data_IF_984707877598
#
_entry.id   IF_984707877598
#
_cell.length_a   1.000
_cell.length_b   1.000
_cell.length_c   1.000
_cell.angle_alpha   90.00
_cell.angle_beta   90.00
_cell.angle_gamma   90.00
#
_symmetry.space_group_name_H-M   'P 1'
#
loop_
_entity.id
_entity.type
_entity.pdbx_description
1 polymer ?
#
# COMPACT_ATOMS: atom_id res chain seq x y z
N UNK A 1 14.65 54.27 -31.05
CA UNK A 1 15.55 53.42 -31.17
C UNK A 1 16.49 53.15 -30.51
N UNK A 2 16.54 51.69 -29.48
CA UNK A 2 17.50 51.69 -28.97
C UNK A 2 18.74 51.39 -29.17
N UNK A 3 19.89 52.08 -28.46
CA UNK A 3 21.39 52.15 -29.37
C UNK A 3 21.43 51.08 -28.54
N UNK A 4 22.06 49.91 -29.02
CA UNK A 4 22.89 48.54 -29.07
C UNK A 4 24.38 49.33 -28.89
N UNK A 5 24.69 49.25 -27.43
CA UNK A 5 26.00 49.62 -27.00
C UNK A 5 26.75 48.52 -26.99
N UNK A 6 28.08 48.97 -27.66
CA UNK A 6 29.04 47.34 -27.79
C UNK A 6 28.75 46.24 -26.50
N UNK A 7 28.94 45.01 -27.46
CA UNK A 7 29.33 43.51 -26.83
C UNK A 7 30.74 43.76 -25.78
N UNK A 8 30.96 43.99 -24.78
CA UNK A 8 32.13 43.96 -23.99
C UNK A 8 32.40 41.83 -23.90
N UNK A 9 33.10 41.17 -24.34
CA UNK A 9 33.17 40.09 -24.51
C UNK A 9 34.11 39.64 -23.51
N UNK A 10 33.89 39.14 -22.12
CA UNK A 10 34.77 38.56 -21.79
C UNK A 10 34.48 36.72 -20.80
N UNK A 11 34.81 36.14 -20.97
CA UNK A 11 34.96 34.79 -20.24
C UNK A 11 35.05 33.69 -21.16
N UNK A 12 36.51 32.92 -21.00
CA UNK A 12 37.40 32.44 -21.98
C UNK A 12 37.71 30.56 -21.76
N UNK A 13 37.19 29.72 -22.15
CA UNK A 13 36.86 28.60 -21.91
C UNK A 13 37.11 28.27 -24.24
N UNK A 14 38.24 27.12 -24.49
CA UNK A 14 38.33 26.84 -25.85
C UNK A 14 37.25 25.40 -25.92
N UNK A 15 36.58 24.83 -26.63
CA UNK A 15 36.29 23.43 -27.43
C UNK A 15 36.51 23.50 -28.33
N UNK A 16 36.19 22.10 -28.75
CA UNK A 16 37.20 21.13 -29.59
C UNK A 16 36.35 21.40 -31.40
N UNK A 17 35.45 22.46 -31.72
CA UNK A 17 34.78 22.85 -33.21
C UNK A 17 34.86 24.61 -33.62
N UNK A 18 36.18 25.26 -32.75
CA UNK A 18 36.16 26.44 -33.68
C UNK A 18 35.22 27.50 -33.38
N UNK A 19 34.21 27.58 -33.05
CA UNK A 19 33.19 28.57 -33.22
C UNK A 19 32.95 28.64 -31.75
N UNK A 20 33.24 30.13 -31.64
CA UNK A 20 33.37 31.01 -30.16
C UNK A 20 31.63 31.86 -29.87
N UNK A 21 31.31 30.65 -28.95
CA UNK A 21 29.78 31.47 -28.52
C UNK A 21 29.92 31.91 -27.20
N UNK A 22 29.59 33.23 -26.91
CA UNK A 22 29.48 33.42 -25.49
C UNK A 22 28.46 33.07 -24.92
N UNK A 23 28.94 32.50 -23.44
CA UNK A 23 28.13 32.02 -22.59
C UNK A 23 27.07 32.48 -21.95
N UNK A 24 26.94 33.79 -21.99
CA UNK A 24 25.94 35.15 -21.61
C UNK A 24 26.06 35.98 -22.20
N UNK A 25 24.86 36.82 -21.62
CA UNK A 25 24.55 38.41 -22.69
C UNK A 25 24.13 39.00 -21.10
N UNK A 26 24.74 40.36 -21.61
CA UNK A 26 24.83 41.85 -20.84
C UNK A 26 23.49 42.44 -21.58
N UNK A 27 22.34 42.97 -21.18
CA UNK A 27 21.87 43.96 -22.04
C UNK A 27 21.22 45.05 -21.13
N UNK A 28 22.22 46.62 -21.43
CA UNK A 28 21.76 47.86 -20.68
C UNK A 28 20.30 47.72 -20.44
N UNK A 29 19.46 48.20 -19.42
CA UNK A 29 18.14 48.16 -19.25
C UNK A 29 17.47 49.93 -18.52
N UNK A 30 17.40 51.19 -18.82
CA UNK A 30 17.72 52.21 -18.17
C UNK A 30 18.58 51.94 -17.35
N UNK A 31 18.99 52.81 -16.35
CA UNK A 31 20.15 52.67 -15.06
C UNK A 31 20.54 51.38 -14.77
N UNK A 32 19.93 50.04 -15.33
CA UNK A 32 20.40 49.55 -14.64
C UNK A 32 20.68 47.89 -15.61
N UNK A 33 22.19 46.93 -15.58
CA UNK A 33 21.97 45.91 -16.62
C UNK A 33 21.09 44.51 -16.07
N UNK A 34 21.02 43.78 -17.46
CA UNK A 34 19.95 42.06 -16.94
C UNK A 34 20.83 41.62 -17.64
N UNK A 35 21.51 40.72 -17.09
CA UNK A 35 22.57 39.87 -17.23
C UNK A 35 21.55 38.51 -17.96
N UNK A 36 22.09 37.51 -18.86
CA UNK A 36 20.45 36.51 -19.43
C UNK A 36 22.13 35.51 -19.70
N UNK A 37 21.95 34.56 -18.93
CA UNK A 37 23.05 33.19 -19.23
C UNK A 37 21.67 31.84 -19.68
N UNK A 38 21.99 31.12 -20.65
CA UNK A 38 21.72 29.93 -20.94
C UNK A 38 21.48 29.12 -20.46
N UNK A 39 20.71 28.58 -19.77
CA UNK A 39 20.83 27.14 -18.98
C UNK A 39 20.66 25.93 -19.49
N UNK A 40 20.30 25.39 -20.88
CA UNK A 40 19.61 24.84 -21.68
C UNK A 40 18.37 24.33 -22.24
N UNK A 41 17.63 22.71 -22.65
CA UNK A 41 16.97 22.70 -23.19
C UNK A 41 15.91 22.36 -22.00
N UNK A 42 15.05 22.90 -21.53
CA UNK A 42 14.01 22.03 -20.84
C UNK A 42 13.53 20.98 -21.40
N UNK A 43 14.01 19.54 -21.04
CA UNK A 43 13.54 18.08 -21.58
C UNK A 43 12.25 17.80 -21.60
N UNK A 44 10.87 18.92 -20.95
CA UNK A 44 9.54 18.67 -21.13
C UNK A 44 8.56 19.29 -21.94
N UNK A 45 9.06 20.61 -22.36
CA UNK A 45 9.06 21.70 -23.04
C UNK A 45 9.59 21.89 -24.57
N UNK A 46 10.75 21.32 -24.55
CA UNK A 46 11.83 22.18 -25.67
C UNK A 46 11.87 23.25 -25.34
N UNK A 47 11.42 24.25 -24.86
CA UNK A 47 11.76 25.56 -24.47
C UNK A 47 13.35 25.93 -24.10
N UNK A 48 14.00 26.76 -24.49
CA UNK A 48 15.38 27.21 -23.88
C UNK A 48 14.99 28.00 -22.66
N UNK A 49 15.89 27.75 -21.82
CA UNK A 49 15.25 28.41 -20.76
C UNK A 49 16.73 29.04 -20.00
N UNK A 50 16.70 30.04 -19.52
CA UNK A 50 17.61 31.29 -19.42
C UNK A 50 17.33 31.88 -17.64
N UNK A 51 18.60 31.81 -17.53
CA UNK A 51 18.42 32.34 -15.84
C UNK A 51 19.08 34.45 -16.11
N UNK A 52 18.53 34.76 -15.64
CA UNK A 52 18.32 36.40 -15.28
C UNK A 52 18.48 36.84 -13.92
N UNK A 53 19.05 38.05 -14.44
CA UNK A 53 19.75 38.84 -12.84
C UNK A 53 19.98 40.01 -13.36
N UNK A 54 19.40 40.95 -13.19
CA UNK A 54 19.63 42.76 -13.08
C UNK A 54 20.13 43.02 -12.04
N UNK A 55 21.28 44.13 -12.18
CA UNK A 55 22.45 44.93 -11.35
C UNK A 55 22.47 46.39 -12.34
N UNK A 56 23.32 47.10 -11.32
CA UNK A 56 22.94 48.84 -10.97
C UNK A 56 23.98 48.64 -11.61
N UNK A 57 25.23 48.21 -11.40
CA UNK A 57 26.92 48.26 -12.09
C UNK A 57 27.51 47.57 -13.44
N UNK A 58 28.26 48.01 -14.42
CA UNK A 58 28.40 46.86 -15.28
C UNK A 58 29.43 45.91 -14.94
N UNK A 59 30.07 46.20 -13.71
CA UNK A 59 31.38 46.02 -12.87
C UNK A 59 30.33 44.59 -12.29
N UNK A 60 29.40 44.76 -11.44
CA UNK A 60 28.75 43.88 -11.10
C UNK A 60 27.64 42.85 -11.89
N UNK A 61 27.77 43.54 -12.93
CA UNK A 61 27.54 42.52 -14.49
C UNK A 61 28.11 41.59 -15.00
N UNK A 62 29.22 41.53 -14.89
CA UNK A 62 30.29 40.57 -15.27
C UNK A 62 30.55 40.13 -14.30
N UNK A 63 30.80 40.26 -12.57
CA UNK A 63 30.87 38.90 -11.41
C UNK A 63 29.21 37.97 -11.65
N UNK A 64 28.26 39.03 -12.26
CA UNK A 64 26.51 37.90 -12.42
C UNK A 64 26.45 37.06 -13.57
N UNK A 65 27.14 37.15 -14.73
CA UNK A 65 27.14 36.41 -15.65
C UNK A 65 28.42 35.20 -15.06
N UNK A 66 29.61 35.36 -14.43
CA UNK A 66 30.88 34.58 -13.97
C UNK A 66 29.80 33.38 -13.01
N UNK A 67 28.86 34.39 -11.99
CA UNK A 67 28.62 33.10 -10.85
C UNK A 67 27.09 32.36 -11.91
N UNK A 68 26.27 33.11 -12.58
CA UNK A 68 25.40 32.59 -13.30
C UNK A 68 25.82 31.42 -13.76
N UNK A 69 27.15 31.54 -15.01
CA UNK A 69 27.51 30.22 -16.03
C UNK A 69 27.96 29.31 -14.42
N UNK A 70 28.57 29.71 -13.67
CA UNK A 70 29.19 28.78 -12.38
C UNK A 70 28.12 28.06 -12.32
N UNK A 71 26.67 28.23 -11.74
CA UNK A 71 25.63 27.81 -11.27
C UNK A 71 24.98 27.26 -12.75
N UNK A 72 25.27 27.60 -13.69
CA UNK A 72 24.87 26.49 -14.68
C UNK A 72 25.75 25.24 -14.75
N UNK A 73 26.92 25.71 -14.87
CA UNK A 73 27.72 24.09 -15.25
C UNK A 73 28.11 23.36 -14.09
N UNK A 74 27.86 23.78 -12.52
CA UNK A 74 26.91 23.17 -11.79
C UNK A 74 25.81 22.20 -11.68
N UNK A 75 24.80 22.98 -12.59
CA UNK A 75 23.32 22.23 -12.68
C UNK A 75 22.95 22.23 -14.41
N UNK A 76 24.06 21.30 -14.13
CA UNK A 76 24.10 20.59 -15.57
C UNK A 76 23.26 19.94 -16.28
N UNK A 77 22.57 19.11 -15.21
CA UNK A 77 20.79 18.89 -15.76
C UNK A 77 20.15 19.40 -15.19
N UNK A 78 19.14 19.78 -16.74
CA UNK A 78 17.81 20.64 -16.67
C UNK A 78 17.11 20.78 -15.41
N UNK A 79 16.82 21.98 -14.82
CA UNK A 79 15.93 22.58 -13.86
C UNK A 79 14.90 22.28 -14.61
N UNK A 80 14.11 21.42 -15.23
CA UNK A 80 12.36 21.57 -15.33
C UNK A 80 11.66 22.13 -14.41
N UNK A 81 11.26 22.98 -14.72
CA UNK A 81 10.30 23.78 -14.19
C UNK A 81 8.69 22.97 -13.71
N UNK A 82 8.86 22.08 -14.57
CA UNK A 82 7.59 20.65 -14.43
C UNK A 82 7.44 20.94 -12.73
N UNK A 83 5.97 20.40 -12.59
CA UNK A 83 5.25 20.28 -11.34
C UNK A 83 5.73 18.55 -10.72
N UNK A 84 5.87 18.48 -9.45
CA UNK A 84 5.74 17.32 -8.95
C UNK A 84 4.50 16.32 -9.43
N UNK A 85 3.78 16.97 -9.53
CA UNK A 85 2.26 15.77 -10.23
C UNK A 85 2.67 15.71 -11.52
N UNK A 86 3.12 16.38 -12.60
CA UNK A 86 4.23 16.16 -13.64
C UNK A 86 5.18 14.76 -13.90
N UNK A 87 5.70 15.09 -12.80
CA UNK A 87 6.67 13.82 -12.46
C UNK A 87 6.16 12.50 -12.08
N UNK A 88 5.07 12.59 -11.45
CA UNK A 88 4.22 11.61 -10.76
C UNK A 88 3.81 10.58 -11.85
N UNK A 89 3.21 11.69 -12.86
CA UNK A 89 2.17 11.38 -13.77
C UNK A 89 3.24 10.35 -14.65
N UNK A 90 3.87 10.87 -15.63
CA UNK A 90 5.16 10.37 -16.10
C UNK A 90 6.13 9.25 -15.66
N UNK A 91 5.84 8.99 -14.12
CA UNK A 91 6.43 7.94 -13.36
C UNK A 91 5.51 6.71 -13.53
N UNK A 92 4.66 6.52 -13.13
CA UNK A 92 2.81 6.02 -13.13
C UNK A 92 3.19 5.04 -14.30
N UNK A 93 3.28 6.70 -15.49
CA UNK A 93 3.04 5.47 -17.12
C UNK A 93 4.00 4.81 -17.25
N UNK A 94 5.44 4.86 -16.74
CA UNK A 94 6.69 4.38 -17.37
C UNK A 94 6.85 3.03 -16.28
N UNK A 95 6.70 3.19 -14.79
CA UNK A 95 6.91 2.35 -14.08
C UNK A 95 6.57 1.31 -13.63
N UNK A 96 7.21 -0.22 -14.17
CA UNK A 96 6.76 -1.09 -14.06
C UNK A 96 6.29 -1.92 -12.78
N UNK A 97 5.20 -1.84 -12.22
CA UNK A 97 4.55 -2.29 -10.63
C UNK A 97 3.51 -2.82 -10.96
N UNK A 98 2.80 -3.73 -9.66
CA UNK A 98 1.67 -4.37 -9.90
C UNK A 98 0.69 -2.97 -9.42
N UNK A 99 -0.19 -3.86 -10.15
CA UNK A 99 -1.73 -2.84 -10.48
C UNK A 99 -2.24 -2.20 -9.64
N UNK A 100 -1.90 -3.27 -8.22
CA UNK A 100 -2.21 -2.72 -6.74
C UNK A 100 -1.55 -1.66 -5.91
N UNK A 101 -0.43 -1.56 -6.47
CA UNK A 101 0.45 -0.70 -6.13
C UNK A 101 0.64 0.45 -6.86
N UNK A 102 0.31 0.34 -7.80
CA UNK A 102 -0.43 1.71 -8.80
C UNK A 102 -1.30 2.14 -8.36
N UNK A 103 -2.75 1.48 -8.23
CA UNK A 103 -3.43 1.86 -7.60
C UNK A 103 -3.53 2.76 -6.06
N UNK A 104 -2.85 2.31 -5.39
CA UNK A 104 -2.61 2.80 -3.77
C UNK A 104 -1.23 4.28 -3.92
N UNK A 105 -0.85 3.66 -5.25
CA UNK A 105 0.29 5.37 -5.13
C UNK A 105 -0.89 6.39 -6.05
N UNK A 106 -1.59 6.08 -7.02
CA UNK A 106 -2.63 6.75 -7.15
C UNK A 106 -3.51 7.63 -6.07
N UNK A 107 -4.10 6.29 -5.33
CA UNK A 107 -4.74 6.99 -4.23
C UNK A 107 -4.37 8.00 -3.66
N UNK A 108 -2.88 7.85 -3.15
CA UNK A 108 -2.07 8.34 -2.12
C UNK A 108 -1.66 9.88 -2.68
N UNK A 109 -1.05 9.82 -4.35
CA UNK A 109 -1.52 11.21 -4.84
C UNK A 109 -2.02 11.97 -4.93
N UNK A 110 -3.48 11.59 -5.32
CA UNK A 110 -4.91 12.25 -5.22
C UNK A 110 -5.00 13.04 -4.19
N UNK A 111 -5.30 11.74 -2.87
CA UNK A 111 -5.43 12.77 -1.66
C UNK A 111 -4.85 13.01 -0.61
N UNK A 112 -2.95 13.06 -0.98
CA UNK A 112 -2.43 13.57 -0.12
C UNK A 112 -1.09 13.94 -0.44
N UNK A 113 -0.69 13.64 -1.39
CA UNK A 113 0.48 14.80 -2.23
C UNK A 113 0.21 15.56 -3.18
N UNK A 114 -0.68 15.43 -4.65
CA UNK A 114 -0.82 16.52 -4.74
C UNK A 114 -1.55 17.82 -4.12
N UNK A 115 -2.54 17.59 -3.42
CA UNK A 115 -3.01 19.20 -2.60
C UNK A 115 -2.01 19.44 -1.58
N UNK A 116 -0.65 18.41 -1.21
CA UNK A 116 0.25 19.85 -0.35
C UNK A 116 1.30 20.21 -1.71
N UNK A 117 1.71 19.82 -2.69
CA UNK A 117 2.73 20.25 -3.32
C UNK A 117 2.96 19.38 -4.56
N UNK A 118 1.57 19.26 -5.25
CA UNK A 118 1.38 18.82 -6.55
C UNK A 118 2.05 19.89 -7.67
N UNK A 119 1.85 21.35 -7.41
CA UNK A 119 1.75 22.02 -8.28
C UNK A 119 3.19 22.70 -8.26
N UNK A 120 4.10 22.50 -7.35
CA UNK A 120 5.31 22.72 -7.00
C UNK A 120 6.16 22.72 -7.68
N UNK A 121 7.00 22.92 -8.36
CA UNK A 121 8.24 22.92 -9.03
C UNK A 121 9.06 21.26 -8.54
N UNK A 122 9.44 20.56 -9.00
CA UNK A 122 9.81 19.08 -8.48
C UNK A 122 11.44 19.83 -7.79
N UNK A 123 11.75 20.56 -8.43
CA UNK A 123 13.05 20.94 -8.55
C UNK A 123 13.52 21.76 -6.83
N UNK A 124 12.16 22.18 -6.22
CA UNK A 124 11.95 23.16 -5.13
C UNK A 124 11.15 21.95 -3.81
N UNK A 125 11.30 20.89 -4.20
CA UNK A 125 10.48 19.86 -2.92
C UNK A 125 11.88 19.50 -2.16
N UNK A 126 12.02 20.14 -1.11
CA UNK A 126 13.33 19.97 -0.42
C UNK A 126 13.14 19.17 0.50
N UNK A 127 14.31 18.73 0.99
CA UNK A 127 13.63 17.42 2.53
C UNK A 127 13.21 17.98 3.45
N UNK A 128 13.48 19.40 4.26
CA UNK A 128 12.48 20.14 5.00
C UNK A 128 10.75 20.05 4.18
N UNK A 129 10.04 20.45 3.36
CA UNK A 129 9.12 20.11 2.95
C UNK A 129 8.80 18.44 3.19
N UNK A 130 9.38 17.78 2.64
CA UNK A 130 8.78 16.79 3.24
C UNK A 130 9.04 16.32 4.28
N UNK A 131 9.82 16.54 5.60
CA UNK A 131 9.59 16.23 6.61
C UNK A 131 7.81 16.95 7.51
N UNK A 132 8.22 17.98 6.93
CA UNK A 132 6.98 18.97 7.78
C UNK A 132 5.38 18.28 6.88
N UNK A 133 5.55 18.19 5.65
CA UNK A 133 4.75 16.94 5.14
C UNK A 133 4.45 16.13 5.70
N UNK A 134 5.55 14.87 6.11
CA UNK A 134 5.38 13.94 6.83
C UNK A 134 4.54 14.26 8.90
N UNK A 135 5.23 15.51 8.80
CA UNK A 135 4.90 15.55 10.49
C UNK A 135 2.98 16.14 10.43
N UNK A 136 2.84 17.08 9.24
CA UNK A 136 1.39 17.15 8.88
C UNK A 136 0.31 15.96 8.90
N UNK A 137 1.12 14.91 8.26
CA UNK A 137 0.43 13.81 8.52
C UNK A 137 0.10 13.04 9.48
N UNK A 138 1.34 13.06 10.52
CA UNK A 138 0.85 12.57 11.88
C UNK A 138 0.24 13.45 12.46
N UNK A 139 -0.55 14.64 12.20
CA UNK A 139 -1.33 15.21 12.86
C UNK A 139 -2.86 15.07 12.55
N UNK A 140 -3.02 15.35 11.25
CA UNK A 140 -3.57 15.13 10.64
C UNK A 140 -4.17 14.44 9.01
N UNK A 141 -4.69 13.64 8.83
CA UNK A 141 -4.68 12.57 7.35
C UNK A 141 -5.41 13.59 6.22
N UNK A 142 -6.45 15.35 6.49
CA UNK A 142 -6.54 16.14 5.76
C UNK A 142 -5.69 17.34 5.87
N UNK A 143 -4.63 17.30 6.56
CA UNK A 143 -3.76 18.54 6.80
C UNK A 143 -4.47 19.52 7.27
N UNK A 144 -5.20 19.82 8.12
CA UNK A 144 -6.19 21.20 8.74
C UNK A 144 -4.76 21.88 9.27
N UNK A 145 -5.54 23.36 9.30
CA UNK A 145 -4.83 24.60 9.42
C UNK A 145 -4.85 24.52 11.54
N UNK A 146 -5.81 23.57 11.50
CA UNK A 146 -6.09 22.98 13.14
C UNK A 146 -7.48 24.43 13.60
N UNK A 147 -7.72 25.08 12.68
CA UNK A 147 -8.65 25.77 12.59
C UNK A 147 -10.43 24.79 12.56
N UNK A 148 -11.22 24.75 13.10
CA UNK A 148 -12.04 23.96 13.24
C UNK A 148 -13.25 23.87 12.26
N UNK A 149 -13.39 23.50 11.46
CA UNK A 149 -14.55 23.12 10.38
C UNK A 149 -15.34 22.27 9.96
N UNK A 150 -16.29 22.36 9.51
CA UNK A 150 -17.20 20.99 9.10
C UNK A 150 -17.09 20.15 7.93
N UNK A 151 -17.06 18.92 8.35
CA UNK A 151 -16.41 17.94 7.28
C UNK A 151 -17.93 17.84 6.30
N UNK A 152 -17.57 18.68 5.19
CA UNK A 152 -19.24 17.89 4.39
C UNK A 152 -19.00 16.34 3.78
N UNK A 153 -20.21 16.34 3.77
CA UNK A 153 -19.91 14.60 2.80
C UNK A 153 -20.08 14.41 1.49
N UNK A 154 -20.11 16.01 1.12
CA UNK A 154 -20.05 15.82 -0.49
C UNK A 154 -19.70 17.43 -0.70
N UNK A 155 -19.27 17.90 -1.76
CA UNK A 155 -18.98 19.41 -2.41
C UNK A 155 -19.83 20.17 -2.74
N UNK A 156 -20.64 19.61 -3.44
CA UNK A 156 -21.74 19.94 -3.72
C UNK A 156 -23.07 20.65 -2.65
N UNK A 157 -24.04 21.41 -3.48
CA UNK A 157 -24.74 21.98 -2.07
C UNK A 157 -25.78 20.72 -1.62
N UNK A 158 -25.42 20.69 -0.31
CA UNK A 158 -26.75 19.90 0.31
C UNK A 158 -26.96 20.24 1.76
N UNK A 159 -28.26 19.73 2.33
CA UNK A 159 -28.24 19.59 3.29
C UNK A 159 -27.40 19.00 4.71
N UNK A 160 -26.79 19.53 5.50
CA UNK A 160 -25.77 19.00 6.25
C UNK A 160 -25.98 17.90 7.31
N UNK A 161 -27.95 17.82 7.45
CA UNK A 161 -28.59 16.64 8.58
C UNK A 161 -29.69 16.46 7.77
N UNK A 162 -29.36 14.85 7.22
CA UNK A 162 -30.42 14.15 6.10
C UNK A 162 -30.88 12.86 6.92
N UNK A 163 -32.22 12.71 7.01
CA UNK A 163 -33.04 11.20 7.30
C UNK A 163 -32.65 10.77 6.20
N UNK A 164 -31.66 9.34 6.19
CA UNK A 164 -31.78 8.22 5.64
C UNK A 164 -32.78 7.12 6.07
N UNK A 165 -33.73 7.11 5.00
CA UNK A 165 -35.30 6.56 5.20
C UNK A 165 -34.58 4.53 4.63
N UNK A 166 -34.62 3.77 6.10
CA UNK A 166 -34.36 1.82 5.03
C UNK A 166 -35.28 1.64 4.73
N UNK A 167 -35.02 1.63 3.51
CA UNK A 167 -36.14 1.02 2.19
C UNK A 167 -36.14 -0.58 2.82
N UNK A 168 -37.12 -1.33 2.02
CA UNK A 168 -36.86 -3.18 2.51
C UNK A 168 -36.54 -3.43 1.02
N UNK A 169 -35.79 -4.05 0.71
CA UNK A 169 -35.51 -4.73 -0.59
C UNK A 169 -36.33 -5.10 -1.46
N UNK A 170 -36.36 -4.65 -2.46
CA UNK A 170 -37.16 -4.47 -3.89
C UNK A 170 -37.37 -3.41 -4.38
N UNK A 171 -38.64 -3.79 -5.41
CA UNK A 171 -39.12 -2.79 -6.42
C UNK A 171 -40.71 -2.00 -5.38
N UNK A 172 -40.15 -0.45 -5.01
CA UNK A 172 -41.16 0.45 -4.15
C UNK A 172 -42.83 0.08 -4.56
N UNK A 173 -43.82 0.27 -3.49
CA UNK A 173 -45.13 -0.45 -4.22
C UNK A 173 -45.52 1.42 -4.76
N UNK A 174 -46.20 0.99 -5.71
CA UNK A 174 -46.61 2.42 -7.01
C UNK A 174 -47.36 3.37 -5.80
N UNK A 175 -47.50 3.62 -5.00
CA UNK A 175 -47.88 4.51 -4.10
C UNK A 175 -47.29 5.53 -3.04
N UNK A 176 -45.32 4.61 -3.37
CA UNK A 176 -44.74 5.04 -2.45
C UNK A 176 -44.98 4.51 -0.84
N UNK A 177 -43.93 4.54 -0.01
CA UNK A 177 -44.04 4.24 1.29
C UNK A 177 -44.92 4.60 2.14
N UNK A 178 -46.16 4.55 3.19
CA UNK A 178 -46.70 5.62 4.11
C UNK A 178 -45.30 5.65 5.01
N UNK A 179 -46.11 6.93 5.31
CA UNK A 179 -45.17 7.67 6.41
C UNK A 179 -44.70 6.68 7.36
N UNK A 180 -43.94 6.97 8.58
CA UNK A 180 -43.49 6.33 9.31
C UNK A 180 -42.71 7.08 10.93
N UNK A 181 -42.90 5.98 11.75
CA UNK A 181 -41.77 6.96 12.81
C UNK A 181 -40.38 6.40 12.35
N UNK A 182 -39.45 7.89 12.33
CA UNK A 182 -37.89 6.78 11.76
C UNK A 182 -37.33 6.70 12.94
N UNK A 183 -38.08 7.00 14.38
CA UNK A 183 -37.09 6.25 15.72
C UNK A 183 -37.14 5.12 15.56
N UNK A 184 -38.47 4.58 15.17
CA UNK A 184 -38.94 2.94 15.54
C UNK A 184 -38.46 2.17 14.53
N UNK A 185 -38.44 2.72 13.15
CA UNK A 185 -37.95 1.94 12.25
C UNK A 185 -36.32 1.87 11.81
N UNK A 186 -35.96 2.18 12.94
CA UNK A 186 -34.29 2.97 12.92
C UNK A 186 -33.71 2.99 11.34
N UNK A 187 -34.41 4.85 11.17
CA UNK A 187 -33.85 5.09 10.14
C UNK A 187 -32.18 5.98 10.68
N UNK A 188 -31.06 5.85 9.53
CA UNK A 188 -30.25 6.55 9.66
C UNK A 188 -29.98 7.74 9.60
N UNK A 189 -29.91 8.58 10.78
CA UNK A 189 -29.47 10.14 10.69
C UNK A 189 -27.95 9.99 10.08
N UNK A 190 -27.87 11.06 8.77
CA UNK A 190 -26.63 11.09 7.78
C UNK A 190 -26.67 12.62 7.94
N UNK A 191 -25.74 13.00 8.92
CA UNK A 191 -25.46 14.18 9.01
C UNK A 191 -23.60 14.59 9.27
N UNK A 192 -23.47 16.23 8.57
CA UNK A 192 -21.95 16.13 8.50
C UNK A 192 -21.11 16.34 9.55
N UNK A 193 -20.10 16.49 9.97
CA UNK A 193 -19.33 16.38 11.33
C UNK A 193 -18.26 17.46 11.98
N UNK A 194 -18.21 17.71 12.49
CA UNK A 194 -16.97 18.52 12.74
C UNK A 194 -16.02 17.59 12.90
N UNK A 195 -14.66 18.60 12.08
CA UNK A 195 -13.61 17.73 11.84
C UNK A 195 -13.13 17.55 12.95
N UNK A 196 -12.72 16.23 13.18
CA UNK A 196 -11.52 15.80 13.82
C UNK A 196 -10.22 15.40 13.59
N UNK A 197 -9.38 15.53 13.66
CA UNK A 197 -8.15 15.29 13.96
C UNK A 197 -7.92 14.05 13.74
N UNK A 198 -7.83 13.21 12.95
CA UNK A 198 -6.58 11.52 12.88
C UNK A 198 -5.34 11.74 12.22
N UNK A 199 -4.80 11.28 12.53
CA UNK A 199 -3.36 11.08 12.39
C UNK A 199 -3.49 9.65 11.18
N UNK A 200 -2.70 9.74 10.48
CA UNK A 200 -2.00 8.84 9.66
C UNK A 200 -1.49 7.90 10.28
N UNK A 201 -1.52 6.59 9.91
CA UNK A 201 -0.70 5.35 10.52
C UNK A 201 1.05 5.75 10.19
N UNK A 202 1.97 4.92 10.33
CA UNK A 202 2.79 5.45 10.39
C UNK A 202 3.39 4.86 9.05
N UNK A 203 2.67 3.14 8.91
CA UNK A 203 2.91 2.71 8.10
C UNK A 203 2.22 3.22 6.42
N UNK A 204 1.46 3.76 6.86
CA UNK A 204 0.86 4.62 5.63
C UNK A 204 1.80 5.66 4.78
N UNK A 205 2.39 6.02 5.89
CA UNK A 205 2.89 7.40 6.06
C UNK A 205 4.56 7.14 4.83
N UNK A 206 4.75 5.84 5.55
CA UNK A 206 6.25 5.21 4.71
C UNK A 206 5.93 5.07 3.39
N UNK A 207 4.31 4.53 2.98
CA UNK A 207 4.49 3.64 1.74
C UNK A 207 4.03 5.00 0.89
N UNK A 208 3.77 6.33 1.24
CA UNK A 208 4.25 7.97 0.82
C UNK A 208 4.77 7.95 0.32
N UNK A 209 5.96 8.25 1.31
CA UNK A 209 7.30 8.31 1.43
C UNK A 209 7.84 7.56 0.16
N UNK A 210 7.82 6.20 0.03
CA UNK A 210 8.09 5.47 -1.17
C UNK A 210 7.52 5.76 -2.50
N UNK A 211 6.79 6.25 -2.62
CA UNK A 211 6.06 6.73 -3.69
C UNK A 211 6.69 7.84 -4.33
N UNK A 212 6.96 9.08 -3.08
CA UNK A 212 7.52 10.10 -3.43
C UNK A 212 8.92 10.02 -3.98
N UNK A 213 9.51 8.81 -3.14
CA UNK A 213 10.73 8.49 -3.14
C UNK A 213 11.40 8.08 -4.67
N UNK A 214 10.21 7.40 -5.41
CA UNK A 214 10.07 6.66 -6.62
C UNK A 214 10.45 7.69 -7.44
N UNK A 215 8.99 8.55 -7.57
CA UNK A 215 9.29 10.00 -8.30
C UNK A 215 10.62 10.43 -8.86
N UNK A 216 11.07 10.72 -7.19
CA UNK A 216 12.16 11.70 -7.38
C UNK A 216 13.35 10.73 -8.09
N UNK A 217 13.81 9.94 -7.69
CA UNK A 217 14.77 9.09 -8.42
C UNK A 217 14.80 8.92 -10.00
N UNK A 218 12.96 8.69 -10.47
CA UNK A 218 12.47 8.70 -11.86
C UNK A 218 13.22 10.00 -11.94
N UNK A 219 12.85 11.21 -11.69
CA UNK A 219 12.88 12.56 -12.09
C UNK A 219 14.39 12.76 -11.92
N UNK A 220 15.20 12.59 -11.25
CA UNK A 220 16.89 12.56 -11.06
C UNK A 220 17.36 11.80 -12.36
N UNK A 221 16.82 10.65 -12.54
CA UNK A 221 17.44 9.52 -13.77
C UNK A 221 17.04 10.18 -15.16
N UNK A 222 15.70 10.95 -15.26
CA UNK A 222 15.30 12.19 -16.16
C UNK A 222 16.04 13.32 -16.40
N UNK A 223 17.50 13.10 -15.21
CA UNK A 223 17.90 14.79 -15.31
C UNK A 223 16.97 15.91 -15.23
N UNK A 224 15.51 15.60 -14.76
CA UNK A 224 14.50 17.46 -14.31
C UNK A 224 15.19 17.62 -12.50
N UNK A 225 16.08 16.81 -12.00
CA UNK A 225 16.56 17.02 -10.97
C UNK A 225 18.09 16.52 -10.49
N UNK A 226 18.80 17.40 -9.97
CA UNK A 226 20.23 16.51 -10.07
C UNK A 226 20.26 15.95 -8.30
N UNK A 227 19.67 15.75 -7.73
CA UNK A 227 19.93 14.92 -6.28
C UNK A 227 18.01 14.45 -6.12
N UNK A 228 18.19 13.72 -5.55
CA UNK A 228 16.18 12.93 -4.57
C UNK A 228 16.94 13.57 -3.22
N UNK A 229 16.12 14.64 -2.74
CA UNK A 229 15.84 15.03 -1.36
C UNK A 229 15.50 13.89 -0.69
N UNK A 230 14.39 13.22 -1.05
CA UNK A 230 13.37 12.10 -0.49
C UNK A 230 14.49 11.11 0.26
N UNK A 231 15.90 10.51 -0.08
CA UNK A 231 16.95 9.90 0.26
C UNK A 231 17.36 10.10 2.06
N UNK A 232 16.95 11.17 1.97
CA UNK A 232 17.85 12.02 3.21
C UNK A 232 16.58 12.61 4.35
N UNK A 233 15.53 12.20 3.28
CA UNK A 233 14.08 12.75 4.65
C UNK A 233 13.86 12.10 5.61
N UNK A 234 13.74 11.95 6.71
CA UNK A 234 13.08 11.26 8.02
C UNK A 234 11.58 10.93 7.88
N UNK A 235 11.80 9.35 7.43
CA UNK A 235 10.31 8.63 7.29
C UNK A 235 10.00 8.43 8.94
N UNK A 236 8.68 8.12 9.11
CA UNK A 236 8.58 7.32 10.72
C UNK A 236 9.25 5.62 10.65
N UNK A 237 9.87 5.79 11.88
CA UNK A 237 9.74 4.29 12.37
C UNK A 237 8.77 3.54 11.93
N UNK A 238 9.16 2.52 11.41
CA UNK A 238 8.48 1.11 11.06
C UNK A 238 7.82 0.83 12.49
N UNK A 239 6.50 0.62 12.79
CA UNK A 239 6.06 -0.25 13.52
C UNK A 239 6.68 -1.53 14.07
N UNK A 240 6.86 -2.22 15.08
CA UNK A 240 7.30 -3.58 15.19
C UNK A 240 6.03 -4.62 14.71
N UNK A 241 5.71 -5.41 14.65
CA UNK A 241 4.67 -6.38 14.03
C UNK A 241 4.52 -6.67 15.28
N UNK A 242 3.21 -6.75 15.90
CA UNK A 242 2.59 -7.47 17.04
C UNK A 242 1.18 -8.04 16.86
N UNK A 243 1.42 -8.90 15.58
CA UNK A 243 0.33 -9.78 15.83
C UNK A 243 -0.68 -10.71 16.93
N UNK A 244 -1.86 -10.08 16.75
CA UNK A 244 -3.14 -10.60 17.97
C UNK A 244 -4.19 -11.33 17.17
N UNK A 245 -3.69 -13.18 17.00
CA UNK A 245 -4.49 -13.80 16.85
C UNK A 245 -5.68 -14.38 17.44
N UNK A 246 -6.53 -14.40 17.35
CA UNK A 246 -7.87 -15.01 18.03
C UNK A 246 -7.24 -16.02 19.04
N UNK A 247 -7.74 -16.34 20.37
CA UNK A 247 -7.21 -17.91 20.97
C UNK A 247 -8.16 -19.39 20.49
N UNK A 248 -7.65 -20.04 20.59
CA UNK A 248 -8.02 -21.43 20.09
C UNK A 248 -9.94 -21.10 20.58
N UNK A 249 -10.49 -20.77 22.17
CA UNK A 249 -11.69 -21.04 22.00
C UNK A 249 -12.39 -20.01 21.42
N UNK A 250 -11.93 -18.20 20.67
CA UNK A 250 -12.44 -17.82 19.87
C UNK A 250 -12.27 -18.34 18.69
N UNK A 251 -11.89 -18.91 18.08
CA UNK A 251 -11.47 -19.75 16.99
C UNK A 251 -12.57 -20.96 16.93
N UNK A 252 -12.80 -21.49 17.64
CA UNK A 252 -13.98 -22.29 18.16
C UNK A 252 -15.30 -21.86 17.62
N UNK A 253 -15.91 -20.50 18.45
CA UNK A 253 -16.79 -19.70 18.58
C UNK A 253 -16.87 -19.16 17.08
N UNK A 254 -15.73 -18.86 16.06
CA UNK A 254 -15.97 -17.99 14.96
C UNK A 254 -16.45 -18.79 13.64
N UNK A 255 -16.05 -20.10 14.58
CA UNK A 255 -16.45 -21.20 13.09
C UNK A 255 -17.56 -21.76 13.54
N UNK A 256 -17.95 -22.09 14.67
CA UNK A 256 -19.86 -22.31 14.61
C UNK A 256 -20.11 -21.45 14.30
N UNK A 257 -20.57 -20.08 14.71
CA UNK A 257 -20.43 -19.10 13.96
C UNK A 257 -21.05 -19.02 12.40
N UNK A 258 -19.70 -19.12 11.75
CA UNK A 258 -19.82 -19.23 10.34
C UNK A 258 -20.64 -20.51 9.98
N UNK A 259 -20.48 -20.97 10.00
CA UNK A 259 -20.98 -22.83 10.05
C UNK A 259 -22.42 -22.42 10.06
N UNK A 260 -23.27 -21.99 11.36
CA UNK A 260 -24.42 -21.71 11.58
C UNK A 260 -24.85 -20.71 10.40
N UNK A 261 -24.26 -19.36 10.15
CA UNK A 261 -24.68 -18.94 8.83
C UNK A 261 -25.29 -19.72 7.61
N UNK A 262 -24.01 -20.65 7.08
CA UNK A 262 -24.30 -20.91 5.83
C UNK A 262 -22.58 -22.07 5.74
N UNK A 263 -23.25 -23.36 5.55
CA UNK A 263 -22.13 -24.33 5.35
C UNK A 263 -20.93 -23.74 4.21
N UNK A 264 -21.01 -23.17 3.39
CA UNK A 264 -20.36 -22.84 2.46
C UNK A 264 -19.14 -21.71 3.07
N UNK A 265 -19.96 -20.73 3.68
CA UNK A 265 -19.02 -19.44 4.77
C UNK A 265 -18.40 -20.47 5.83
N UNK A 266 -18.54 -21.54 6.48
CA UNK A 266 -18.07 -22.09 7.22
C UNK A 266 -16.73 -23.03 6.67
N UNK A 267 -16.93 -23.50 5.51
CA UNK A 267 -16.30 -24.22 5.06
C UNK A 267 -14.94 -23.16 4.49
N UNK A 268 -15.37 -21.80 3.83
CA UNK A 268 -14.23 -21.12 3.36
C UNK A 268 -13.48 -20.57 5.12
N UNK A 269 -14.02 -20.35 6.09
CA UNK A 269 -13.58 -19.72 7.47
C UNK A 269 -12.26 -20.83 7.67
N UNK A 270 -12.87 -22.35 8.09
CA UNK A 270 -12.11 -23.24 8.27
C UNK A 270 -10.80 -23.22 7.31
N UNK A 271 -10.95 -23.15 5.92
CA UNK A 271 -9.86 -23.05 4.79
C UNK A 271 -8.95 -22.18 5.95
N UNK A 272 -9.59 -21.08 6.05
CA UNK A 272 -8.18 -20.15 5.81
C UNK A 272 -7.68 -20.51 7.32
N UNK A 273 -8.32 -20.80 8.49
CA UNK A 273 -7.80 -21.06 9.63
C UNK A 273 -7.02 -22.39 9.82
N UNK A 274 -6.96 -23.21 8.91
CA UNK A 274 -5.96 -24.39 8.79
C UNK A 274 -5.31 -24.17 7.34
N UNK A 275 -5.44 -23.50 6.63
CA UNK A 275 -4.08 -23.22 5.72
C UNK A 275 -3.02 -22.95 6.22
N UNK A 276 -3.79 -21.59 6.22
CA UNK A 276 -3.13 -20.17 6.88
C UNK A 276 -3.07 -19.82 5.34
N UNK A 277 -3.87 -19.60 4.73
CA UNK A 277 -4.15 -18.90 2.92
C UNK A 277 -4.23 -17.39 3.02
N UNK A 278 -3.64 -16.55 2.19
CA UNK A 278 -3.89 -15.40 1.95
C UNK A 278 -5.79 -15.45 1.33
N UNK A 279 -6.52 -14.44 1.55
CA UNK A 279 -7.80 -13.99 1.01
C UNK A 279 -7.74 -14.48 -0.22
N UNK A 280 -7.10 -13.47 -1.07
CA UNK A 280 -6.57 -13.57 -2.47
C UNK A 280 -6.24 -14.85 -3.02
N UNK A 281 -5.50 -15.76 -2.57
CA UNK A 281 -5.11 -16.90 -2.93
C UNK A 281 -6.60 -18.09 -2.65
N UNK A 282 -7.00 -17.96 -1.44
CA UNK A 282 -8.04 -18.92 -1.09
C UNK A 282 -9.53 -18.37 -2.13
N UNK A 283 -9.44 -17.30 -2.39
CA UNK A 283 -10.53 -16.90 -3.86
C UNK A 283 -10.05 -17.59 -4.86
N UNK A 284 -9.03 -17.04 -5.45
CA UNK A 284 -8.84 -18.01 -6.67
C UNK A 284 -8.71 -19.72 -6.79
N UNK A 285 -8.73 -19.83 -5.73
CA UNK A 285 -9.09 -21.53 -5.60
C UNK A 285 -9.99 -21.94 -6.83
N UNK A 286 -9.87 -23.30 -7.46
CA UNK A 286 -10.67 -23.97 -8.19
C UNK A 286 -10.79 -24.96 -8.03
N UNK A 287 -11.87 -25.94 -8.17
CA UNK A 287 -12.12 -27.71 -8.29
C UNK A 287 -10.34 -28.22 -8.64
N UNK A 288 -10.30 -27.85 -10.05
CA UNK A 288 -8.64 -28.65 -10.36
C UNK A 288 -7.52 -28.00 -9.47
N UNK A 289 -7.83 -27.29 -8.50
CA UNK A 289 -6.75 -27.35 -7.76
C UNK A 289 -6.75 -28.12 -6.21
N UNK A 290 -7.56 -28.84 -6.34
CA UNK A 290 -7.74 -29.66 -5.22
C UNK A 290 -7.67 -30.97 -5.36
N UNK A 291 -7.12 -31.91 -4.82
CA UNK A 291 -6.88 -33.25 -5.26
C UNK A 291 -7.34 -33.57 -3.33
N UNK A 292 -8.88 -34.15 -3.38
CA UNK A 292 -9.35 -34.72 -2.25
C UNK A 292 -8.66 -36.07 -1.88
N UNK A 293 -8.29 -37.10 -2.83
CA UNK A 293 -7.69 -38.29 -2.96
C UNK A 293 -6.19 -38.20 -2.49
N UNK A 294 -5.34 -37.29 -2.81
CA UNK A 294 -4.31 -36.95 -2.33
C UNK A 294 -4.09 -36.33 -1.20
N UNK A 295 -5.01 -35.55 -0.67
CA UNK A 295 -5.51 -34.42 0.00
C UNK A 295 -4.70 -33.53 -0.20
N UNK A 296 -4.24 -33.02 -0.89
CA UNK A 296 -3.44 -31.93 -1.76
C UNK A 296 -4.20 -30.57 -1.91
N UNK A 297 -3.95 -29.71 -1.91
CA UNK A 297 -4.49 -28.11 -2.14
C UNK A 297 -2.97 -27.40 -2.96
N UNK A 298 -3.42 -26.56 -4.01
CA UNK A 298 -2.59 -26.43 -4.99
C UNK A 298 -2.45 -24.89 -5.10
N UNK A 299 -1.75 -23.93 -4.35
CA UNK A 299 -2.21 -22.64 -4.20
C UNK A 299 -1.09 -22.02 -5.53
N UNK A 300 -1.60 -21.91 -6.68
CA UNK A 300 -1.38 -20.93 -8.09
C UNK A 300 -1.28 -19.40 -8.21
N UNK A 301 -2.38 -19.10 -7.92
CA UNK A 301 -2.87 -17.85 -8.41
C UNK A 301 -3.55 -16.74 -7.04
N UNK A 302 -3.83 -15.46 -7.70
CA UNK A 302 -4.58 -15.08 -6.88
C UNK A 302 -5.51 -14.15 -7.36
N UNK A 303 -6.67 -13.84 -6.45
CA UNK A 303 -7.54 -12.77 -7.57
C UNK A 303 -7.58 -11.25 -6.44
N UNK A 304 -7.87 -10.48 -7.16
CA UNK A 304 -7.42 -8.84 -6.73
C UNK A 304 -8.62 -8.18 -7.37
N UNK A 305 -9.59 -7.18 -6.71
CA UNK A 305 -10.12 -6.36 -7.23
C UNK A 305 -9.63 -4.95 -7.61
N UNK A 306 -9.23 -4.51 -8.92
CA UNK A 306 -9.09 -2.80 -8.65
C UNK A 306 -9.72 -1.83 -9.34
N UNK A 307 -9.99 -1.01 -9.39
CA UNK A 307 -11.12 -0.17 -10.25
C UNK A 307 -12.28 -0.77 -10.51
N UNK A 308 -12.69 -1.63 -9.80
CA UNK A 308 -14.11 -2.28 -10.20
C UNK A 308 -14.08 -3.93 -11.20
N UNK A 309 -12.51 -3.48 -11.53
CA UNK A 309 -12.04 -4.99 -12.47
C UNK A 309 -11.89 -5.85 -11.67
N UNK A 310 -11.95 -7.26 -12.13
CA UNK A 310 -11.36 -8.52 -11.54
C UNK A 310 -10.05 -8.79 -12.17
N UNK A 311 -8.82 -8.80 -11.44
CA UNK A 311 -7.25 -9.77 -11.92
C UNK A 311 -7.30 -10.57 -11.26
N UNK A 312 -7.21 -11.58 -12.19
CA UNK A 312 -6.52 -12.51 -11.80
C UNK A 312 -4.73 -12.77 -11.97
N UNK A 313 -4.27 -12.98 -10.86
CA UNK A 313 -2.68 -12.88 -11.26
C UNK A 313 -1.98 -13.97 -10.45
N UNK A 314 -0.72 -14.19 -10.71
CA UNK A 314 0.18 -15.02 -10.50
C UNK A 314 0.09 -15.08 -9.10
N UNK A 315 0.65 -15.52 -8.13
CA UNK A 315 0.79 -14.95 -6.39
C UNK A 315 1.78 -14.12 -6.77
N UNK A 316 1.65 -13.57 -5.69
CA UNK A 316 2.27 -12.30 -5.31
C UNK A 316 4.02 -13.04 -5.49
N UNK A 317 4.47 -14.08 -4.95
CA UNK A 317 5.93 -14.51 -5.00
C UNK A 317 5.94 -15.00 -5.94
N UNK A 318 5.53 -15.10 -7.14
CA UNK A 318 5.79 -16.24 -7.87
C UNK A 318 5.94 -17.66 -7.58
N UNK A 319 5.63 -18.28 -6.12
CA UNK A 319 6.34 -19.69 -5.55
C UNK A 319 4.30 -20.14 -5.46
N UNK A 320 4.31 -20.92 -6.81
CA UNK A 320 2.93 -21.87 -6.40
C UNK A 320 3.51 -23.01 -4.74
N UNK A 321 2.73 -23.45 -4.14
CA UNK A 321 2.64 -23.84 -2.74
C UNK A 321 1.72 -25.15 -3.37
N UNK A 322 2.35 -26.64 -2.41
CA UNK A 322 1.07 -27.44 -2.02
C UNK A 322 0.90 -27.64 -0.60
N UNK A 323 -0.34 -27.40 -0.21
CA UNK A 323 -0.56 -27.64 0.98
C UNK A 323 -1.24 -29.29 1.32
N UNK A 324 -0.53 -30.02 2.14
CA UNK A 324 -1.18 -30.95 2.68
C UNK A 324 -2.41 -30.67 3.18
N UNK A 325 -3.29 -31.34 3.38
CA UNK A 325 -4.88 -31.21 4.09
C UNK A 325 -5.00 -32.45 4.82
N UNK A 326 -5.83 -32.69 6.49
CA UNK A 326 -6.03 -33.21 7.75
C UNK A 326 -7.15 -33.80 6.82
N UNK A 327 -7.66 -35.30 7.23
CA UNK A 327 -8.77 -36.02 7.00
C UNK A 327 -9.91 -35.31 7.26
N UNK A 328 -9.97 -34.62 8.51
CA UNK A 328 -11.21 -33.47 8.74
C UNK A 328 -11.10 -32.68 7.68
N UNK A 329 -10.00 -31.80 7.05
CA UNK A 329 -10.49 -30.74 5.89
C UNK A 329 -10.92 -31.76 4.42
N UNK A 330 -10.48 -32.49 4.07
CA UNK A 330 -11.32 -33.18 2.66
C UNK A 330 -12.48 -33.60 3.39
N UNK A 331 -13.02 -34.34 4.61
CA UNK A 331 -14.38 -34.49 4.35
C UNK A 331 -14.86 -33.25 4.10
N UNK A 332 -14.45 -32.21 5.36
CA UNK A 332 -15.64 -30.60 4.81
C UNK A 332 -15.14 -30.30 2.97
N UNK A 333 -14.09 -30.39 2.46
CA UNK A 333 -14.10 -30.54 1.25
C UNK A 333 -15.21 -31.26 0.47
N UNK A 334 -15.26 -31.93 0.67
CA UNK A 334 -15.55 -33.43 0.19
C UNK A 334 -17.38 -32.82 0.25
N UNK A 335 -17.65 -32.31 1.40
CA UNK A 335 -18.98 -31.80 1.34
C UNK A 335 -19.37 -30.73 0.71
N UNK A 336 -18.28 -30.09 0.82
CA UNK A 336 -18.88 -28.91 0.21
C UNK A 336 -18.61 -29.17 -1.69
N UNK A 337 -17.88 -29.71 -1.72
CA UNK A 337 -17.67 -30.50 -3.36
C UNK A 337 -19.56 -31.07 -3.40
N UNK A 338 -20.28 -31.96 -2.87
CA UNK A 338 -21.45 -32.72 -2.94
C UNK A 338 -22.61 -31.42 -3.05
N UNK A 339 -22.07 -30.16 -2.29
CA UNK A 339 -23.42 -29.42 -2.16
C UNK A 339 -22.88 -28.52 -3.36
N UNK A 340 -22.00 -27.95 -4.37
CA UNK A 340 -21.63 -28.14 -5.18
C UNK A 340 -22.40 -28.20 -6.37
N UNK A 341 -22.39 -29.79 -6.04
CA UNK A 341 -22.67 -30.50 -7.18
C UNK A 341 -24.25 -31.14 -7.45
N UNK A 342 -24.66 -30.83 -5.90
CA UNK A 342 -26.17 -30.44 -5.97
C UNK A 342 -26.42 -29.43 -6.73
N UNK A 343 -26.00 -28.50 -6.55
CA UNK A 343 -26.20 -27.20 -7.51
C UNK A 343 -26.52 -27.19 -8.49
N UNK A 344 -25.14 -27.65 -8.96
CA UNK A 344 -25.40 -28.15 -10.64
C UNK A 344 -26.11 -29.16 -11.04
N UNK A 345 -26.44 -30.09 -10.45
CA UNK A 345 -27.68 -30.70 -10.55
C UNK A 345 -28.99 -29.84 -10.99
N UNK A 346 -29.27 -29.28 -9.79
CA UNK A 346 -30.34 -29.00 -9.43
C UNK A 346 -30.56 -27.77 -10.85
N UNK A 347 -29.31 -27.10 -11.48
CA UNK A 347 -29.58 -26.18 -12.54
C UNK A 347 -29.13 -26.58 -14.53
N UNK A 348 -29.35 -28.38 -13.55
CA UNK A 348 -28.96 -28.67 -15.04
C UNK A 348 -27.78 -28.64 -15.69
N UNK A 349 -26.57 -28.21 -15.37
CA UNK A 349 -25.49 -28.43 -15.31
C UNK A 349 -24.66 -29.09 -14.71
N UNK A 350 -23.02 -29.84 -15.36
CA UNK A 350 -22.27 -30.41 -14.62
C UNK A 350 -21.70 -29.87 -14.05
N UNK A 351 -21.03 -30.60 -12.64
CA UNK A 351 -19.75 -29.71 -12.17
C UNK A 351 -18.28 -29.88 -13.23
N UNK A 352 -17.48 -28.57 -12.90
CA UNK A 352 -16.36 -28.38 -13.64
C UNK A 352 -15.57 -28.26 -12.76
N UNK A 353 -14.12 -28.65 -13.06
CA UNK A 353 -12.37 -28.70 -12.61
C UNK A 353 -12.60 -27.05 -12.32
N UNK A 354 -12.58 -25.91 -13.97
CA UNK A 354 -12.45 -24.90 -13.80
C UNK A 354 -13.42 -23.72 -12.85
N UNK A 355 -14.49 -24.60 -12.23
CA UNK A 355 -15.16 -23.40 -11.44
C UNK A 355 -14.50 -23.36 -10.10
N UNK A 356 -14.76 -21.59 -10.17
CA UNK A 356 -14.25 -21.51 -8.35
C UNK A 356 -14.50 -21.85 -7.09
N UNK A 357 -13.88 -22.36 -6.32
CA UNK A 357 -14.42 -23.31 -5.09
C UNK A 357 -15.57 -22.41 -4.23
N UNK A 358 -15.19 -20.67 -4.08
CA UNK A 358 -16.21 -19.69 -3.54
C UNK A 358 -16.68 -19.06 -4.20
N UNK A 359 -17.88 -19.42 -4.59
CA UNK A 359 -18.90 -17.96 -5.54
C UNK A 359 -20.31 -17.56 -5.18
N UNK A 360 -20.51 -16.55 -5.35
CA UNK A 360 -21.77 -16.16 -4.90
C UNK A 360 -23.30 -16.04 -6.14
N UNK A 361 -22.10 -16.19 -7.32
CA UNK A 361 -23.63 -16.77 -8.59
C UNK A 361 -23.23 -18.35 -8.37
N UNK A 362 -24.71 -18.78 -9.13
CA UNK A 362 -24.53 -20.46 -9.58
C UNK A 362 -24.08 -20.67 -10.47
N UNK A 363 -23.11 -19.66 -11.63
CA UNK A 363 -22.55 -20.10 -12.27
C UNK A 363 -20.91 -20.60 -12.06
N UNK A 364 -20.47 -20.67 -10.76
CA UNK A 364 -19.15 -20.82 -10.54
C UNK A 364 -18.36 -19.91 -11.15
N UNK A 365 -18.36 -19.11 -12.30
CA UNK A 365 -17.93 -18.44 -13.43
C UNK A 365 -16.83 -17.18 -12.47
N UNK A 366 -16.93 -16.67 -11.13
CA UNK A 366 -16.64 -16.03 -10.60
C UNK A 366 -16.25 -16.09 -9.16
N UNK A 367 -14.95 -15.86 -8.51
CA UNK A 367 -15.60 -15.93 -7.07
C UNK A 367 -15.62 -15.16 -6.38
N UNK A 368 -16.02 -15.32 -5.22
CA UNK A 368 -16.78 -14.11 -4.12
C UNK A 368 -15.80 -13.12 -3.94
N UNK A 369 -16.09 -11.86 -3.91
CA UNK A 369 -15.93 -10.71 -3.78
C UNK A 369 -14.55 -10.61 -2.58
N UNK A 370 -13.62 -10.10 -2.61
CA UNK A 370 -12.66 -10.21 -1.30
C UNK A 370 -13.60 -9.30 -0.16
N UNK A 371 -13.77 -7.83 -1.14
CA UNK A 371 -14.33 -7.40 0.06
C UNK A 371 -15.46 -7.31 0.69
N UNK A 372 -16.13 -8.32 0.06
CA UNK A 372 -17.67 -8.94 0.62
C UNK A 372 -17.34 -10.36 1.63
N UNK A 373 -16.19 -10.79 1.05
CA UNK A 373 -15.62 -11.67 2.23
C UNK A 373 -15.20 -11.17 3.54
N UNK A 374 -14.41 -10.17 3.46
CA UNK A 374 -13.76 -9.30 4.91
C UNK A 374 -15.22 -8.89 5.77
N UNK A 375 -16.01 -7.69 4.94
CA UNK A 375 -17.25 -7.44 5.92
C UNK A 375 -17.80 -8.16 6.31
N UNK A 376 -18.22 -9.24 5.15
CA UNK A 376 -19.29 -10.71 6.18
C UNK A 376 -17.78 -10.87 7.48
N UNK A 377 -17.30 -11.64 7.37
CA UNK A 377 -15.82 -11.83 8.61
C UNK A 377 -16.09 -10.56 9.49
N UNK A 378 -15.68 -9.26 9.21
CA UNK A 378 -15.59 -8.20 10.27
C UNK A 378 -17.37 -7.89 11.13
N UNK A 379 -18.48 -8.45 10.10
CA UNK A 379 -19.53 -8.12 10.82
C UNK A 379 -19.90 -9.36 11.73
N UNK A 380 -19.42 -11.00 11.35
CA UNK A 380 -19.89 -12.05 12.07
C UNK A 380 -19.06 -11.79 13.99
N UNK A 381 -17.80 -11.02 13.73
CA UNK A 381 -16.93 -10.97 14.51
C UNK A 381 -17.28 -10.10 15.50
N UNK A 382 -17.83 -8.71 14.99
CA UNK A 382 -18.44 -7.96 15.79
C UNK A 382 -20.04 -8.43 16.68
N UNK A 383 -20.44 -8.91 16.05
CA UNK A 383 -21.56 -9.54 16.78
C UNK A 383 -21.28 -10.94 18.02
N UNK A 384 -20.08 -11.40 17.54
CA UNK A 384 -19.29 -12.39 18.41
C UNK A 384 -18.88 -11.63 19.99
N UNK A 385 -18.63 -10.29 19.65
CA UNK A 385 -17.61 -8.97 20.38
C UNK A 385 -16.06 -9.56 19.98
N UNK A 386 -15.77 -10.03 18.92
CA UNK A 386 -14.39 -10.58 18.88
C UNK A 386 -13.74 -9.71 18.02
N UNK A 387 -12.79 -9.43 19.17
CA UNK A 387 -11.76 -8.34 17.53
C UNK A 387 -10.97 -8.85 16.70
N UNK A 388 -10.94 -9.21 15.77
CA UNK A 388 -10.69 -10.09 14.81
C UNK A 388 -10.86 -9.54 13.28
N UNK A 389 -9.96 -9.85 12.48
CA UNK A 389 -10.14 -9.96 10.71
C UNK A 389 -9.99 -11.05 10.11
N UNK A 390 -10.45 -11.20 8.86
CA UNK A 390 -10.12 -12.54 8.44
C UNK A 390 -8.24 -12.49 8.15
N UNK A 391 -7.33 -11.57 8.24
CA UNK A 391 -5.75 -12.02 7.99
C UNK A 391 -5.26 -12.65 9.38
N UNK A 392 -6.09 -12.22 10.56
CA UNK A 392 -5.63 -12.86 11.97
C UNK A 392 -6.01 -14.18 12.01
N UNK A 393 -6.64 -14.88 11.03
CA UNK A 393 -6.37 -16.22 10.98
C UNK A 393 -5.34 -16.79 10.49
N UNK A 394 -4.69 -16.27 9.75
CA UNK A 394 -3.41 -16.86 9.05
C UNK A 394 -2.58 -16.31 10.03
N UNK A 395 -2.21 -15.59 10.87
CA UNK A 395 -1.52 -15.47 12.44
C UNK A 395 -2.00 -16.61 13.34
N UNK A 396 -3.31 -17.02 13.49
CA UNK A 396 -3.63 -17.81 14.55
C UNK A 396 -2.72 -19.54 13.70
N UNK A 397 -3.18 -19.44 12.60
CA UNK A 397 -2.53 -21.02 11.93
C UNK A 397 -1.00 -21.03 12.23
N UNK A 398 -0.59 -19.76 12.03
CA UNK A 398 0.99 -19.88 12.26
C UNK A 398 1.24 -19.74 13.78
N UNK A 399 1.09 -19.04 14.58
CA UNK A 399 0.84 -19.52 16.18
C UNK A 399 0.88 -20.37 16.53
N UNK A 400 -0.37 -21.74 16.33
CA UNK A 400 -0.89 -22.75 16.82
C UNK A 400 0.42 -23.92 16.48
N UNK A 401 0.83 -23.59 15.09
CA UNK A 401 1.94 -24.55 14.40
C UNK A 401 3.18 -24.36 14.92
N UNK A 402 3.77 -23.14 15.41
CA UNK A 402 4.68 -22.54 15.94
C UNK A 402 4.95 -23.30 17.60
N UNK A 403 4.08 -22.89 18.23
CA UNK A 403 3.80 -23.70 19.71
C UNK A 403 3.23 -24.97 19.17
N UNK A 404 2.68 -25.95 18.64
CA UNK A 404 3.01 -27.13 18.41
C UNK A 404 4.35 -27.81 18.27
N UNK A 405 5.59 -27.07 17.98
CA UNK A 405 6.71 -27.12 17.57
C UNK A 405 7.10 -27.64 16.10
N UNK A 406 6.06 -27.26 15.28
CA UNK A 406 6.77 -27.60 13.80
C UNK A 406 7.98 -26.40 13.64
N UNK A 407 8.81 -26.65 12.92
CA UNK A 407 9.94 -25.68 12.63
C UNK A 407 9.53 -24.46 11.69
N UNK A 408 9.97 -23.59 11.91
CA UNK A 408 9.23 -22.10 11.38
C UNK A 408 10.04 -22.25 9.91
N UNK A 409 10.42 -22.85 8.79
CA UNK A 409 10.60 -23.32 7.34
C UNK A 409 9.49 -23.47 7.02
N UNK A 410 9.43 -24.94 7.86
CA UNK A 410 7.85 -25.29 7.03
C UNK A 410 6.62 -24.62 7.63
N UNK A 411 6.65 -23.73 7.77
CA UNK A 411 5.40 -23.05 8.84
C UNK A 411 5.71 -21.87 8.18
N UNK A 412 6.89 -21.31 7.28
CA UNK A 412 6.65 -20.27 6.41
C UNK A 412 6.58 -20.72 4.75
N UNK A 413 7.00 -22.03 5.04
CA UNK A 413 6.59 -22.64 3.76
C UNK A 413 4.91 -22.74 3.31
N UNK A 414 4.27 -23.31 4.31
CA UNK A 414 2.80 -23.07 3.98
C UNK A 414 2.24 -21.75 4.05
N UNK A 415 3.00 -20.85 4.77
CA UNK A 415 2.08 -19.52 5.02
C UNK A 415 2.48 -18.69 3.10
N UNK A 416 3.24 -19.47 2.78
CA UNK A 416 4.04 -18.89 1.56
C UNK A 416 4.98 -17.53 1.65
N UNK A 417 5.58 -17.30 2.32
CA UNK A 417 6.47 -16.44 3.16
C UNK A 417 7.98 -16.65 2.39
N UNK A 418 8.11 -15.92 0.97
CA UNK A 418 9.15 -15.61 0.06
C UNK A 418 10.30 -14.83 1.22
N UNK A 419 11.77 -15.46 0.65
CA UNK A 419 12.81 -15.04 1.39
C UNK A 419 13.49 -15.69 2.69
N UNK A 420 13.04 -17.26 2.18
CA UNK A 420 13.38 -18.32 3.25
C UNK A 420 12.74 -17.69 5.07
N UNK A 421 11.70 -17.19 4.80
CA UNK A 421 10.66 -17.24 6.20
C UNK A 421 11.19 -15.95 6.75
N UNK A 422 12.34 -15.04 6.67
CA UNK A 422 12.27 -13.53 7.24
C UNK A 422 11.34 -12.69 7.56
N UNK A 423 10.11 -12.96 6.86
CA UNK A 423 8.83 -12.41 7.32
C UNK A 423 8.25 -13.35 8.31
N UNK A 424 8.10 -14.51 8.18
CA UNK A 424 7.56 -15.48 9.81
C UNK A 424 8.40 -14.91 10.81
N UNK A 425 9.81 -15.22 11.02
CA UNK A 425 11.03 -15.08 12.13
C UNK A 425 10.33 -12.98 12.70
N UNK A 426 10.50 -12.36 11.87
CA UNK A 426 10.63 -11.00 12.25
C UNK A 426 8.84 -10.78 13.13
N UNK A 427 7.98 -11.43 12.46
CA UNK A 427 6.28 -11.84 13.23
C UNK A 427 6.76 -12.57 14.31
N UNK A 428 7.02 -13.14 14.28
CA UNK A 428 6.92 -14.54 15.31
C UNK A 428 7.95 -14.95 16.30
N UNK A 429 8.86 -13.56 16.09
CA UNK A 429 9.88 -13.79 16.80
C UNK A 429 9.93 -14.24 18.36
N UNK A 430 8.60 -13.47 18.79
CA UNK A 430 9.01 -13.83 20.18
C UNK A 430 8.21 -15.11 20.86
N UNK A 431 8.11 -15.93 20.15
CA UNK A 431 7.77 -17.46 20.09
C UNK A 431 8.64 -18.42 19.85
N UNK A 432 9.72 -18.04 19.01
CA UNK A 432 11.03 -18.80 19.12
C UNK A 432 11.70 -18.82 20.79
N UNK A 433 11.49 -17.92 21.29
CA UNK A 433 11.74 -17.99 22.89
C UNK A 433 11.41 -18.76 24.24
N UNK A 434 9.83 -19.54 23.51
CA UNK A 434 9.20 -20.95 23.78
C UNK A 434 10.16 -22.22 23.49
N UNK A 435 10.03 -22.20 22.10
CA UNK A 435 10.69 -22.89 21.26
C UNK A 435 12.09 -23.56 21.64
N UNK A 436 12.81 -22.07 22.33
CA UNK A 436 14.06 -22.24 22.58
C UNK A 436 14.46 -22.86 24.19
N UNK A 437 13.59 -22.59 24.82
CA UNK A 437 13.15 -22.65 26.49
C UNK A 437 13.10 -24.83 26.23
N UNK A 438 11.69 -24.64 25.09
CA UNK A 438 12.07 -26.17 24.55
C UNK A 438 13.01 -27.16 24.44
N UNK A 439 13.85 -26.39 23.44
CA UNK A 439 15.28 -27.16 23.30
C UNK A 439 16.17 -26.88 24.24
N UNK A 440 16.13 -26.19 25.13
CA UNK A 440 17.15 -26.23 26.17
C UNK A 440 16.82 -27.35 27.10
N UNK A 441 15.36 -27.53 27.57
CA UNK A 441 15.22 -28.46 28.48
C UNK A 441 15.59 -29.73 27.96
N UNK A 442 15.52 -29.93 26.60
CA UNK A 442 15.82 -31.07 25.89
C UNK A 442 17.33 -31.47 26.17
N UNK A 443 17.87 -30.43 25.29
CA UNK A 443 19.52 -30.81 26.01
C UNK A 443 20.21 -31.11 26.68
N UNK A 444 19.65 -30.33 27.80
CA UNK A 444 19.72 -30.45 29.09
C UNK A 444 19.49 -32.00 29.58
N UNK A 445 18.47 -32.69 28.80
CA UNK A 445 17.74 -34.52 29.40
C UNK A 445 18.81 -35.13 28.15
N UNK A 446 19.12 -34.89 27.62
CA UNK A 446 20.41 -35.86 26.88
C UNK A 446 21.32 -35.63 27.58
N UNK A 447 22.03 -34.67 28.41
CA UNK A 447 23.48 -34.41 28.91
C UNK A 447 23.67 -34.96 30.67
N UNK A 448 24.24 -35.71 30.64
CA UNK A 448 24.38 -36.54 32.07
C UNK A 448 25.01 -35.25 32.93
N UNK A 449 24.48 -34.57 34.04
CA UNK A 449 24.75 -33.38 34.72
C UNK A 449 26.08 -34.12 35.88
N UNK A 450 26.77 -33.16 35.73
CA UNK A 450 28.43 -33.80 36.09
C UNK A 450 27.90 -33.47 37.96
N UNK A 451 28.28 -34.57 38.58
CA UNK A 451 28.09 -34.21 39.96
C UNK A 451 28.50 -33.48 40.82
N UNK A 452 27.99 -32.56 41.79
CA UNK A 452 28.54 -31.51 42.27
C UNK A 452 30.06 -31.85 43.32
N UNK A 453 30.90 -31.44 42.47
CA UNK A 453 31.83 -31.34 43.07
C UNK A 453 31.85 -30.57 44.85
N UNK A 454 32.12 -30.92 45.87
CA UNK A 454 31.90 -30.45 47.10
C UNK A 454 32.96 -30.03 47.27
N UNK A 455 32.95 -28.75 47.12
CA UNK A 455 33.77 -27.69 47.74
C UNK A 455 34.46 -27.83 49.47
N UNK A 456 35.00 -28.30 49.56
CA UNK A 456 35.84 -28.51 51.01
C UNK A 456 35.61 -27.20 52.10
N UNK A 457 35.26 -26.94 52.92
CA UNK A 457 34.74 -25.54 53.92
C UNK A 457 36.25 -24.73 53.69
N UNK A 458 36.75 -24.01 53.50
CA UNK A 458 37.81 -23.58 54.18
C UNK A 458 38.14 -23.17 55.45
N UNK A 459 39.02 -23.27 56.02
CA UNK A 459 39.78 -23.70 57.68
C UNK A 459 39.84 -22.43 57.67
#
# INVERSE_FOLDING_TARGET
MAAIVAASILGRVANKAGERRSRGMIRRRGSSFQVVVYAGIDPLTGKKVHLRESVATEAEARKAVTRLCARVDQQRHAKTNASFKVAMEAWLRTHEIEETTRASYELYARVHIYPAFGDEPIGKVSTRLLEEFYAELRRCSVRCAGTPFLEHRTTEPHECRVVKHRRRPGRPPAGGYPPHDCTETGCQVVECRPHECRPLAAATIRRIHFAIRGVMSAAQRWEWITSNPAVLARKPRQPTPQPNPPTAAQAAQIIDAAWAEDEGWGTLVWLVMVTGMRRAELLALRWSDVDLTAGVVTVRRNYVRVNRQSIEKDTKTHQMRRLALDPATVEVLTEHHDRYAALCRQAATEPRLDAFLFSYRPEFDRPCDPSGVTHRYSRMCAELGIDSHLHALRHYSATELLSAGVDLRTVAGRLGHGGGGATTLRVYAAWVGESDRRAAELLAGRMTRPSKVAIPPTE
#
